data_IF_011693623550
#
_entry.id   IF_011693623550
#
_cell.length_a   1.000
_cell.length_b   1.000
_cell.length_c   1.000
_cell.angle_alpha   90.00
_cell.angle_beta   90.00
_cell.angle_gamma   90.00
#
_symmetry.space_group_name_H-M   'P 1'
#
loop_
_entity.id
_entity.type
_entity.pdbx_description
1 polymer ?
#
# COMPACT_ATOMS: atom_id res chain seq x y z
N UNK A 1 -22.68 23.31 -15.95
CA UNK A 1 -23.76 22.47 -16.53
C UNK A 1 -22.51 21.74 -17.38
N UNK A 2 -21.75 20.43 -16.54
CA UNK A 2 -21.11 19.89 -17.39
C UNK A 2 -21.62 18.65 -17.99
N UNK A 3 -20.89 18.81 -19.04
CA UNK A 3 -21.12 17.37 -19.89
C UNK A 3 -20.04 16.64 -20.10
N UNK A 4 -20.26 15.37 -19.13
CA UNK A 4 -19.73 14.69 -19.12
C UNK A 4 -19.74 13.44 -20.13
N UNK A 5 -18.18 13.59 -20.98
CA UNK A 5 -17.92 12.84 -22.27
C UNK A 5 -18.50 11.33 -22.01
N UNK A 6 -19.03 10.83 -23.37
CA UNK A 6 -19.55 9.38 -23.90
C UNK A 6 -18.85 8.22 -23.16
N UNK A 7 -17.35 8.77 -23.11
CA UNK A 7 -16.32 7.74 -22.09
C UNK A 7 -16.35 7.83 -20.69
N UNK A 8 -17.04 8.73 -20.17
CA UNK A 8 -16.76 8.82 -18.55
C UNK A 8 -18.13 7.56 -18.29
N UNK A 9 -19.64 7.67 -19.04
CA UNK A 9 -20.63 7.02 -18.55
C UNK A 9 -20.16 5.52 -18.60
N UNK A 10 -19.68 4.79 -19.64
CA UNK A 10 -19.02 3.68 -19.50
C UNK A 10 -18.46 2.73 -17.94
N UNK A 11 -17.84 3.99 -17.59
CA UNK A 11 -16.53 3.87 -16.72
C UNK A 11 -17.42 3.84 -15.14
N UNK A 12 -18.32 5.04 -15.27
CA UNK A 12 -19.48 5.36 -14.01
C UNK A 12 -20.23 3.75 -13.87
N UNK A 13 -20.50 3.21 -14.90
CA UNK A 13 -21.64 2.15 -14.65
C UNK A 13 -20.56 1.30 -14.65
N UNK A 14 -19.66 0.86 -14.92
CA UNK A 14 -18.55 -0.49 -14.35
C UNK A 14 -18.35 -0.36 -12.83
N UNK A 15 -18.06 0.67 -12.91
CA UNK A 15 -18.38 1.29 -11.02
C UNK A 15 -19.28 0.64 -10.52
N UNK A 16 -20.20 1.32 -10.61
CA UNK A 16 -21.39 0.99 -10.08
C UNK A 16 -21.93 -0.28 -10.07
N UNK A 17 -21.75 -1.17 -10.86
CA UNK A 17 -21.97 -2.53 -11.05
C UNK A 17 -21.59 -3.49 -9.88
N UNK A 18 -19.75 -3.19 -10.15
CA UNK A 18 -19.07 -3.85 -9.20
C UNK A 18 -19.49 -3.21 -8.08
N UNK A 19 -19.56 -1.96 -7.25
CA UNK A 19 -20.09 -1.84 -6.64
C UNK A 19 -21.39 -1.93 -5.19
N UNK A 20 -22.61 -2.72 -6.55
CA UNK A 20 -23.31 -3.17 -6.33
C UNK A 20 -23.22 -4.75 -6.02
N UNK A 21 -22.01 -5.63 -6.38
CA UNK A 21 -21.86 -6.65 -6.18
C UNK A 21 -21.12 -6.78 -4.77
N UNK A 22 -19.97 -6.34 -4.71
CA UNK A 22 -19.38 -6.46 -3.62
C UNK A 22 -20.38 -5.93 -2.40
N UNK A 23 -20.92 -4.85 -2.49
CA UNK A 23 -21.93 -4.76 -0.94
C UNK A 23 -23.07 -5.96 -1.06
N UNK A 24 -23.48 -6.32 -1.93
CA UNK A 24 -24.58 -7.19 -1.65
C UNK A 24 -24.00 -8.36 -1.14
N UNK A 25 -22.81 -9.35 -1.56
CA UNK A 25 -22.14 -10.25 -0.80
C UNK A 25 -21.22 -9.40 0.77
N UNK A 26 -21.21 -8.60 0.63
CA UNK A 26 -20.85 -8.08 2.36
C UNK A 26 -22.20 -8.22 3.09
N UNK A 27 -23.02 -7.52 2.59
CA UNK A 27 -24.67 -7.73 3.65
C UNK A 27 -25.06 -9.06 3.31
N UNK A 28 -25.22 -9.78 2.53
CA UNK A 28 -25.53 -11.31 2.74
C UNK A 28 -24.90 -12.07 3.75
N UNK A 29 -23.26 -12.27 3.72
CA UNK A 29 -22.70 -12.93 4.60
C UNK A 29 -22.82 -12.23 6.19
N UNK A 30 -23.12 -10.50 6.35
CA UNK A 30 -23.39 -10.29 7.47
C UNK A 30 -25.11 -10.71 8.30
N UNK A 31 -25.97 -11.00 7.31
CA UNK A 31 -27.07 -11.86 7.80
C UNK A 31 -26.86 -13.56 8.02
N UNK A 32 -26.30 -13.83 7.63
CA UNK A 32 -25.44 -15.27 7.89
C UNK A 32 -25.17 -15.53 9.18
N UNK A 33 -23.95 -14.96 9.44
CA UNK A 33 -23.19 -14.33 10.59
C UNK A 33 -24.06 -14.33 11.95
N UNK A 34 -25.14 -13.30 11.57
CA UNK A 34 -26.25 -12.79 12.64
C UNK A 34 -27.26 -14.12 13.34
N UNK A 35 -26.97 -15.07 12.40
CA UNK A 35 -27.60 -16.54 12.43
C UNK A 35 -27.06 -17.60 13.25
N UNK A 36 -25.67 -17.48 13.01
CA UNK A 36 -25.06 -18.37 13.80
C UNK A 36 -24.54 -17.91 15.04
N UNK A 37 -24.49 -16.63 15.42
CA UNK A 37 -24.26 -15.88 16.93
C UNK A 37 -25.41 -16.51 18.15
N UNK A 38 -26.59 -16.73 17.32
CA UNK A 38 -27.70 -17.39 18.01
C UNK A 38 -27.62 -18.76 18.74
N UNK A 39 -26.57 -19.69 18.17
CA UNK A 39 -27.04 -21.23 18.23
C UNK A 39 -25.81 -21.43 18.95
N UNK A 40 -24.82 -21.02 19.90
CA UNK A 40 -23.40 -21.62 20.37
C UNK A 40 -23.88 -21.09 21.50
N UNK A 41 -24.69 -21.22 22.53
CA UNK A 41 -24.44 -21.26 24.00
C UNK A 41 -24.40 -22.54 24.78
N UNK A 42 -22.95 -23.06 24.92
CA UNK A 42 -22.73 -24.09 25.82
C UNK A 42 -21.01 -24.67 25.43
N UNK A 43 -20.76 -24.24 27.42
CA UNK A 43 -19.70 -24.78 28.34
C UNK A 43 -18.89 -25.73 27.22
N UNK A 44 -17.38 -24.74 27.56
CA UNK A 44 -16.65 -25.90 27.65
C UNK A 44 -15.19 -25.04 28.10
N UNK A 45 -14.53 -26.15 29.21
CA UNK A 45 -13.88 -26.08 30.17
C UNK A 45 -12.22 -25.85 29.38
N UNK A 46 -11.58 -24.88 30.30
CA UNK A 46 -10.04 -24.59 29.61
C UNK A 46 -9.21 -25.42 30.15
N UNK A 47 -8.66 -25.83 29.55
CA UNK A 47 -7.26 -27.29 30.21
C UNK A 47 -6.22 -26.39 30.35
N UNK A 48 -5.75 -25.44 31.34
CA UNK A 48 -3.89 -24.55 31.44
C UNK A 48 -3.09 -25.76 30.52
N UNK A 49 -2.35 -25.54 29.79
CA UNK A 49 -1.19 -26.14 29.93
C UNK A 49 -0.01 -24.67 29.01
N UNK A 50 0.19 -24.76 30.13
CA UNK A 50 1.16 -23.59 30.57
C UNK A 50 2.97 -23.78 29.34
N UNK A 51 3.46 -23.26 28.43
CA UNK A 51 4.35 -23.65 28.02
C UNK A 51 5.87 -22.89 28.41
N UNK A 52 6.29 -23.90 28.61
CA UNK A 52 8.10 -24.17 28.90
C UNK A 52 8.70 -23.12 28.17
N UNK A 53 9.46 -21.68 28.75
CA UNK A 53 9.85 -20.74 28.11
C UNK A 53 10.97 -21.50 26.90
N UNK A 54 10.99 -20.86 26.01
CA UNK A 54 12.37 -20.99 24.84
C UNK A 54 12.50 -19.55 24.49
N UNK A 55 14.07 -19.55 25.71
CA UNK A 55 14.36 -18.03 25.28
C UNK A 55 14.88 -17.95 23.64
N UNK A 56 14.31 -16.60 23.00
CA UNK A 56 14.14 -15.96 21.94
C UNK A 56 14.82 -15.19 22.11
N UNK A 57 16.35 -14.44 21.44
CA UNK A 57 17.05 -13.74 21.71
C UNK A 57 16.79 -12.14 22.31
N UNK A 58 17.74 -11.44 22.70
CA UNK A 58 17.03 -9.72 23.49
C UNK A 58 16.15 -9.02 22.42
N UNK A 59 15.97 -9.52 21.44
CA UNK A 59 14.94 -8.45 20.37
C UNK A 59 13.42 -8.12 21.01
N UNK A 60 13.04 -9.78 21.49
CA UNK A 60 11.51 -10.16 21.63
C UNK A 60 11.10 -10.00 22.73
N UNK A 61 10.98 -8.98 23.30
CA UNK A 61 10.34 -9.49 25.08
C UNK A 61 8.77 -9.12 24.88
N UNK A 62 8.02 -10.10 25.41
CA UNK A 62 6.56 -10.12 25.72
C UNK A 62 5.59 -9.39 25.66
N UNK A 63 5.26 -9.23 24.47
CA UNK A 63 4.38 -8.32 24.05
C UNK A 63 3.64 -7.74 25.59
N UNK A 64 3.63 -6.58 25.84
CA UNK A 64 3.19 -5.16 27.21
C UNK A 64 1.96 -4.87 26.44
N UNK A 65 0.80 -4.24 26.75
CA UNK A 65 -0.37 -3.98 25.80
C UNK A 65 0.26 -2.56 25.53
N UNK A 66 1.14 -1.71 26.13
CA UNK A 66 2.06 -0.72 25.41
C UNK A 66 3.76 -0.77 25.53
N UNK A 67 4.05 -0.57 24.33
CA UNK A 67 5.27 -0.61 24.65
C UNK A 67 5.99 0.00 22.96
N UNK A 68 7.32 0.22 22.93
CA UNK A 68 8.87 0.75 22.35
C UNK A 68 9.18 -0.17 21.93
N UNK A 69 9.10 -0.31 20.50
CA UNK A 69 10.14 -0.74 19.80
C UNK A 69 11.46 -0.04 19.12
N UNK A 70 12.33 -0.15 19.10
CA UNK A 70 13.48 0.35 18.66
C UNK A 70 14.33 -0.60 17.59
N UNK A 71 14.45 -0.68 16.30
CA UNK A 71 15.34 -1.21 15.27
C UNK A 71 16.06 -0.55 14.52
N UNK A 72 17.44 -0.74 14.78
CA UNK A 72 18.75 -0.32 13.68
C UNK A 72 18.11 -0.88 12.24
N UNK A 73 18.63 -0.05 11.58
CA UNK A 73 18.22 0.03 9.90
C UNK A 73 19.73 -0.20 9.76
N UNK A 74 20.54 -0.47 8.83
CA UNK A 74 21.45 -0.35 8.26
C UNK A 74 21.12 -1.70 6.17
N UNK A 75 21.28 -0.77 4.88
CA UNK A 75 20.86 -1.11 3.47
C UNK A 75 22.19 -0.72 2.77
N UNK A 76 22.41 -1.57 1.67
CA UNK A 76 22.69 -0.97 0.73
C UNK A 76 21.86 -1.02 -0.42
N UNK A 77 21.90 -0.21 -1.42
CA UNK A 77 21.73 -0.18 -2.75
C UNK A 77 22.82 0.71 -3.09
N UNK A 78 22.16 0.67 -5.18
CA UNK A 78 22.93 0.55 -6.01
C UNK A 78 22.90 2.37 -5.91
N UNK A 79 21.91 2.91 -5.55
CA UNK A 79 21.43 4.73 -5.75
C UNK A 79 21.66 5.43 -4.84
N UNK A 80 21.77 4.30 -3.29
CA UNK A 80 21.81 5.51 -2.13
C UNK A 80 23.26 4.74 -1.61
N UNK A 81 24.18 3.80 -1.81
CA UNK A 81 25.08 3.07 -1.15
C UNK A 81 24.75 2.71 0.05
N UNK A 82 25.88 2.37 1.11
CA UNK A 82 25.17 2.68 2.54
C UNK A 82 24.45 3.01 3.21
N UNK A 83 23.09 2.95 3.65
CA UNK A 83 22.64 3.84 3.92
C UNK A 83 22.76 2.95 6.02
N UNK A 84 22.54 3.99 6.64
CA UNK A 84 22.11 3.84 8.28
C UNK A 84 21.68 4.67 8.93
N UNK A 85 20.17 3.99 9.61
CA UNK A 85 19.57 4.61 10.26
C UNK A 85 18.62 3.74 11.69
N UNK A 86 17.05 3.81 11.78
CA UNK A 86 16.93 3.90 12.95
C UNK A 86 15.36 3.85 12.25
N UNK A 87 14.47 3.13 13.42
CA UNK A 87 13.00 2.83 13.45
C UNK A 87 12.64 2.82 14.84
N UNK A 88 12.03 3.92 15.11
CA UNK A 88 11.61 4.02 16.40
C UNK A 88 9.57 3.70 16.54
N UNK A 89 9.05 2.89 17.34
CA UNK A 89 7.84 3.23 17.24
C UNK A 89 7.13 2.42 18.73
N UNK A 90 6.23 3.29 18.76
CA UNK A 90 5.58 3.62 20.27
C UNK A 90 4.08 2.66 19.52
N UNK A 91 3.76 1.56 19.98
CA UNK A 91 2.54 0.99 20.04
C UNK A 91 1.42 1.05 21.33
N UNK A 92 0.19 1.33 21.24
CA UNK A 92 -0.61 1.81 22.66
C UNK A 92 -1.88 1.29 21.79
N UNK A 93 -3.14 1.51 22.98
CA UNK A 93 -4.44 1.15 22.95
C UNK A 93 -5.34 2.13 23.58
N UNK A 94 -6.43 2.96 22.84
CA UNK A 94 -7.29 3.49 23.58
C UNK A 94 -8.14 2.56 24.23
N UNK A 95 -8.15 2.45 25.37
CA UNK A 95 -9.62 1.90 26.46
C UNK A 95 -10.25 2.71 26.29
N UNK A 96 -11.46 2.66 25.66
CA UNK A 96 -12.35 3.31 26.51
C UNK A 96 -13.44 3.04 27.88
N UNK A 97 -13.17 3.97 28.73
CA UNK A 97 -13.95 3.44 30.54
C UNK A 97 -15.45 2.20 30.42
N UNK A 98 -15.13 1.60 31.37
CA UNK A 98 -16.48 0.31 31.13
C UNK A 98 -16.29 -0.40 30.35
N UNK A 99 -15.37 -0.59 28.96
CA UNK A 99 -15.49 -1.55 28.65
C UNK A 99 -14.27 -2.38 27.99
N UNK A 100 -14.16 -3.99 27.88
CA UNK A 100 -13.25 -4.73 28.09
C UNK A 100 -12.13 -4.38 27.02
N UNK A 101 -10.64 -4.62 27.18
CA UNK A 101 -10.02 -4.06 27.12
C UNK A 101 -9.66 -4.82 25.02
N UNK A 102 -10.19 -6.41 24.78
CA UNK A 102 -10.09 -6.96 24.34
C UNK A 102 -10.60 -6.77 22.53
N UNK A 103 -11.86 -5.55 22.67
CA UNK A 103 -12.23 -4.94 21.32
C UNK A 103 -11.35 -4.18 20.65
N UNK A 104 -10.31 -3.63 21.02
CA UNK A 104 -9.40 -2.04 20.82
C UNK A 104 -8.55 -2.48 19.34
N UNK A 105 -8.28 -2.25 18.71
CA UNK A 105 -7.36 -2.47 17.58
C UNK A 105 -5.66 -1.56 18.01
N UNK A 106 -4.60 -2.17 17.98
CA UNK A 106 -3.38 -1.61 18.45
C UNK A 106 -3.03 -0.50 17.69
N UNK A 107 -2.80 0.60 18.48
CA UNK A 107 -2.60 1.99 17.68
C UNK A 107 -0.76 2.03 17.51
N UNK A 108 -0.39 2.49 16.77
CA UNK A 108 1.03 2.96 16.39
C UNK A 108 1.38 4.41 16.15
N UNK A 109 2.36 4.92 16.58
CA UNK A 109 3.07 5.77 16.32
C UNK A 109 4.32 5.61 15.81
N UNK A 110 5.34 5.95 14.89
CA UNK A 110 6.41 4.99 14.16
C UNK A 110 7.22 6.57 13.55
N UNK A 111 8.31 6.77 13.93
CA UNK A 111 9.08 7.53 13.47
C UNK A 111 10.71 6.32 12.70
N UNK A 112 10.92 6.48 11.49
CA UNK A 112 12.10 5.98 10.40
C UNK A 112 12.77 7.35 10.14
N UNK A 113 14.15 7.24 10.40
CA UNK A 113 14.93 7.95 9.59
C UNK A 113 16.23 7.26 9.35
N UNK A 114 16.76 7.42 8.05
CA UNK A 114 17.90 7.28 7.32
C UNK A 114 18.76 8.33 6.70
N UNK A 115 20.32 8.11 6.87
CA UNK A 115 21.23 8.47 6.38
C UNK A 115 22.20 8.10 5.54
N UNK A 116 22.12 8.58 3.91
CA UNK A 116 23.09 7.54 3.10
C UNK A 116 24.41 7.99 2.79
N UNK A 117 25.27 6.84 2.25
CA UNK A 117 26.49 7.63 1.74
C UNK A 117 26.64 8.50 1.13
N UNK A 118 25.59 8.56 -0.07
CA UNK A 118 25.10 9.77 -1.27
C UNK A 118 24.55 11.19 -0.35
N UNK A 119 24.83 11.06 0.72
CA UNK A 119 24.29 12.44 1.53
C UNK A 119 23.00 13.07 1.57
N UNK A 120 21.88 11.50 1.22
CA UNK A 120 20.43 11.51 0.78
C UNK A 120 19.94 11.27 2.89
N UNK A 121 18.63 12.26 3.03
CA UNK A 121 18.06 11.77 4.24
C UNK A 121 16.96 11.47 3.89
N UNK A 122 16.20 10.41 4.39
CA UNK A 122 14.93 10.55 4.81
C UNK A 122 14.30 9.95 5.97
N UNK A 123 13.36 11.06 6.32
CA UNK A 123 12.97 11.49 8.05
C UNK A 123 11.24 10.97 7.39
N UNK A 124 10.73 10.00 8.04
CA UNK A 124 9.33 9.66 7.94
C UNK A 124 8.58 9.17 9.33
N UNK A 125 7.67 9.71 9.52
CA UNK A 125 6.90 9.89 10.70
C UNK A 125 5.00 9.50 10.22
N UNK A 126 5.24 8.42 10.86
CA UNK A 126 3.73 7.96 10.45
C UNK A 126 2.81 7.44 11.91
N UNK A 127 1.49 7.34 11.64
CA UNK A 127 0.27 6.87 12.61
C UNK A 127 -0.64 5.99 12.09
N UNK A 128 -1.35 5.31 12.91
CA UNK A 128 -2.17 5.19 12.63
C UNK A 128 -3.43 4.59 14.05
N UNK A 129 -3.91 5.51 14.19
CA UNK A 129 -4.45 5.15 15.93
C UNK A 129 -5.87 5.09 16.04
N UNK A 130 -6.22 4.28 16.58
CA UNK A 130 -7.98 3.85 16.92
C UNK A 130 -8.46 4.21 17.53
N UNK A 131 -9.85 5.37 17.22
CA UNK A 131 -10.50 5.85 19.09
C UNK A 131 -11.49 5.13 18.96
N UNK A 132 -12.50 5.47 19.80
CA UNK A 132 -13.98 4.74 20.40
C UNK A 132 -14.37 3.32 19.69
N UNK A 133 -13.21 2.74 20.27
CA UNK A 133 -13.87 0.82 19.52
C UNK A 133 -13.34 0.68 18.62
N UNK A 134 -12.38 0.89 18.08
CA UNK A 134 -12.36 1.52 16.42
C UNK A 134 -13.19 2.08 15.50
N UNK A 135 -14.45 2.72 16.03
CA UNK A 135 -15.21 3.52 15.34
C UNK A 135 -14.70 4.57 14.56
N UNK A 136 -13.65 5.06 15.14
CA UNK A 136 -12.67 6.09 14.33
C UNK A 136 -11.26 5.51 13.92
N UNK A 137 -10.84 5.96 12.87
CA UNK A 137 -9.10 5.36 12.48
C UNK A 137 -8.93 6.85 11.88
N UNK A 138 -7.82 7.24 12.57
CA UNK A 138 -7.25 8.43 12.02
C UNK A 138 -5.84 7.92 11.60
N UNK A 139 -5.62 7.95 10.38
CA UNK A 139 -4.11 7.66 9.50
C UNK A 139 -3.32 8.92 9.24
N UNK A 140 -2.05 8.76 9.00
CA UNK A 140 -1.50 9.55 8.48
C UNK A 140 0.29 9.57 8.55
N UNK A 141 0.43 10.42 7.73
CA UNK A 141 2.26 10.56 7.60
C UNK A 141 2.53 11.97 7.76
N UNK A 142 3.76 12.04 7.84
CA UNK A 142 4.81 13.40 7.84
C UNK A 142 5.93 12.69 7.01
N UNK A 143 6.47 13.52 6.36
CA UNK A 143 7.73 13.09 5.62
C UNK A 143 9.11 14.18 5.21
N UNK A 144 9.80 14.52 5.53
CA UNK A 144 10.85 15.09 4.46
C UNK A 144 11.68 13.73 3.92
N UNK A 145 12.05 14.06 2.60
CA UNK A 145 12.85 13.35 1.73
C UNK A 145 13.49 13.93 1.19
N UNK A 146 15.42 13.33 0.86
CA UNK A 146 15.71 13.90 -0.18
C UNK A 146 16.81 13.00 -1.24
N UNK A 147 16.03 12.45 -2.23
CA UNK A 147 16.74 10.85 -2.84
C UNK A 147 16.77 11.31 -4.48
N UNK A 148 18.05 10.60 -4.96
CA UNK A 148 17.38 10.78 -5.85
C UNK A 148 16.27 9.69 -6.54
N UNK A 149 15.85 10.28 -8.21
CA UNK A 149 15.03 8.77 -8.76
C UNK A 149 15.10 8.75 -9.98
N UNK A 150 14.55 8.23 -10.94
CA UNK A 150 14.97 7.55 -12.22
C UNK A 150 13.50 8.11 -12.47
N UNK A 151 13.84 8.67 -14.05
CA UNK A 151 13.17 8.45 -15.33
C UNK A 151 13.20 7.95 -16.61
N UNK A 152 12.12 7.35 -17.04
CA UNK A 152 12.30 6.46 -18.50
C UNK A 152 11.31 6.67 -19.55
N UNK A 153 10.98 7.95 -18.92
CA UNK A 153 9.47 8.34 -20.00
C UNK A 153 8.57 8.16 -19.71
N UNK A 154 7.48 8.48 -20.39
CA UNK A 154 6.29 8.23 -20.14
C UNK A 154 5.51 7.36 -20.94
N UNK A 155 4.83 6.31 -20.26
CA UNK A 155 3.78 5.57 -21.19
C UNK A 155 4.84 4.04 -20.86
N UNK A 156 4.19 3.33 -21.70
CA UNK A 156 4.42 1.74 -21.34
C UNK A 156 5.23 1.25 -22.79
N UNK A 157 5.67 2.03 -23.30
CA UNK A 157 6.82 1.42 -24.26
C UNK A 157 8.10 1.90 -24.23
N UNK A 158 8.15 2.78 -23.07
CA UNK A 158 10.16 3.49 -22.70
C UNK A 158 10.86 1.93 -22.42
N UNK A 159 11.92 2.64 -22.53
CA UNK A 159 13.24 1.80 -22.44
C UNK A 159 13.96 2.00 -21.56
N UNK A 160 14.90 1.08 -21.37
CA UNK A 160 16.41 1.05 -20.08
C UNK A 160 17.33 2.36 -20.60
N UNK A 161 17.21 2.25 -22.16
CA UNK A 161 18.08 2.76 -22.63
C UNK A 161 17.40 4.90 -21.92
N UNK A 162 16.48 4.78 -22.01
CA UNK A 162 15.45 6.06 -21.84
C UNK A 162 16.32 6.68 -20.45
N UNK A 163 16.45 5.93 -19.61
CA UNK A 163 16.86 6.46 -17.93
C UNK A 163 17.53 8.19 -18.05
N UNK A 164 16.81 8.24 -17.13
CA UNK A 164 17.53 9.74 -16.94
C UNK A 164 17.44 10.28 -15.30
N UNK A 165 18.24 10.28 -14.33
CA UNK A 165 18.12 10.62 -13.34
C UNK A 165 17.92 12.28 -12.60
N UNK A 166 17.02 12.40 -11.95
CA UNK A 166 16.90 13.54 -11.13
C UNK A 166 16.42 13.26 -9.41
N UNK A 167 17.03 14.57 -8.95
CA UNK A 167 16.71 14.69 -7.57
C UNK A 167 15.82 15.83 -7.10
N UNK A 168 15.46 15.39 -6.02
CA UNK A 168 14.01 16.54 -5.47
C UNK A 168 14.25 16.22 -3.94
N UNK A 169 13.79 17.89 -3.39
CA UNK A 169 13.60 17.72 -1.95
C UNK A 169 11.79 18.15 -1.51
N UNK A 170 11.28 16.73 -1.00
CA UNK A 170 10.00 16.46 -0.68
C UNK A 170 10.08 16.66 0.69
N UNK A 171 9.02 17.50 0.75
CA UNK A 171 7.89 17.79 2.30
C UNK A 171 6.52 17.24 1.86
N UNK A 172 6.25 16.02 3.11
CA UNK A 172 4.94 15.36 2.29
C UNK A 172 4.49 15.47 4.31
N UNK A 173 3.08 15.78 3.89
CA UNK A 173 2.20 15.48 5.12
C UNK A 173 0.77 15.00 4.48
N UNK A 174 0.09 13.88 4.80
CA UNK A 174 -1.11 13.34 5.05
C UNK A 174 -1.97 13.04 5.95
N UNK A 175 -3.25 13.37 6.35
CA UNK A 175 -4.03 13.26 7.49
C UNK A 175 -5.04 12.49 6.40
N UNK A 176 -5.67 11.53 7.40
CA UNK A 176 -6.97 10.78 6.87
C UNK A 176 -7.49 10.23 8.44
N UNK A 177 -8.60 10.88 8.30
CA UNK A 177 -10.05 10.42 9.42
C UNK A 177 -10.94 10.02 8.89
N UNK A 178 -11.26 8.67 9.37
CA UNK A 178 -12.36 7.59 8.98
C UNK A 178 -13.27 7.10 10.17
N UNK A 179 -14.76 7.16 9.85
CA UNK A 179 -15.70 6.71 10.35
C UNK A 179 -16.21 5.05 9.94
N UNK A 180 -16.27 4.98 11.36
CA UNK A 180 -17.27 3.22 11.15
C UNK A 180 -18.64 3.22 10.73
N UNK A 181 -19.22 3.26 9.32
CA UNK A 181 -20.40 3.19 9.02
C UNK A 181 -21.24 2.09 9.90
N UNK A 182 -20.78 1.59 9.72
CA UNK A 182 -21.67 -0.61 9.63
C UNK A 182 -19.45 -1.04 10.06
N UNK A 183 -20.30 -2.25 10.71
CA UNK A 183 -18.95 -3.00 10.84
C UNK A 183 -18.39 -3.98 9.95
N UNK A 184 -16.82 -3.27 10.02
CA UNK A 184 -15.75 -3.20 8.61
C UNK A 184 -16.29 -2.71 7.64
N UNK A 185 -17.11 -1.36 7.17
CA UNK A 185 -17.13 -0.54 6.65
C UNK A 185 -16.77 0.67 6.97
N UNK A 186 -16.11 1.75 6.40
CA UNK A 186 -15.70 3.13 6.96
C UNK A 186 -15.57 4.26 5.83
N UNK A 187 -16.15 5.37 5.84
CA UNK A 187 -15.66 6.71 4.92
C UNK A 187 -14.86 7.37 6.15
N UNK A 188 -14.01 8.09 5.35
CA UNK A 188 -13.30 9.01 6.00
C UNK A 188 -13.24 10.04 4.68
N UNK A 189 -12.21 11.34 5.42
CA UNK A 189 -11.97 12.26 4.74
C UNK A 189 -10.17 12.38 4.18
N UNK A 190 -9.79 12.71 3.62
CA UNK A 190 -8.25 12.56 3.56
C UNK A 190 -8.14 13.90 2.99
N UNK A 191 -6.42 14.46 3.93
CA UNK A 191 -5.79 15.58 3.09
C UNK A 191 -4.69 15.43 3.03
N UNK A 192 -3.80 15.61 1.62
CA UNK A 192 -2.86 15.33 1.24
C UNK A 192 -2.18 16.88 0.75
N UNK A 193 -0.73 16.81 1.33
CA UNK A 193 0.04 18.36 1.12
C UNK A 193 1.21 17.29 0.55
N UNK A 194 2.35 17.59 -0.69
CA UNK A 194 3.34 17.24 -0.62
C UNK A 194 4.05 18.80 -1.66
N UNK A 195 4.81 19.16 -1.07
CA UNK A 195 5.91 20.14 -1.43
C UNK A 195 7.18 19.68 -2.42
N UNK A 196 7.32 19.53 -3.39
CA UNK A 196 8.86 19.61 -4.14
C UNK A 196 9.56 20.27 -4.31
N UNK A 197 10.77 20.39 -4.12
CA UNK A 197 11.39 21.67 -4.43
C UNK A 197 13.02 21.32 -4.56
N UNK A 198 13.77 22.21 -5.12
CA UNK A 198 15.44 21.82 -5.28
C UNK A 198 15.79 20.86 -6.15
N UNK A 199 14.51 20.87 -6.95
CA UNK A 199 14.50 19.72 -8.49
C UNK A 199 15.61 20.13 -9.31
N UNK A 200 16.98 19.28 -9.28
CA UNK A 200 17.73 19.34 -10.55
C UNK A 200 17.73 17.74 -11.31
N UNK A 201 17.74 18.45 -12.52
CA UNK A 201 17.09 17.16 -13.79
C UNK A 201 18.36 17.18 -14.22
N UNK A 202 18.47 15.87 -15.23
CA UNK A 202 19.71 15.88 -16.29
C UNK A 202 19.59 17.12 -17.58
N UNK A 203 20.42 17.51 -17.64
CA UNK A 203 20.61 18.89 -19.08
C UNK A 203 20.88 17.74 -19.85
N UNK A 204 19.87 18.40 -21.35
CA UNK A 204 19.61 17.67 -22.26
C UNK A 204 19.20 16.60 -22.92
N UNK A 205 18.08 16.30 -21.37
CA UNK A 205 17.69 14.89 -22.05
C UNK A 205 16.15 15.32 -21.99
N UNK A 206 14.80 13.98 -22.12
CA UNK A 206 14.05 14.23 -22.36
C UNK A 206 12.93 15.55 -20.88
N UNK A 207 13.39 14.51 -19.97
CA UNK A 207 12.78 15.23 -18.39
C UNK A 207 13.48 16.79 -18.67
N UNK A 208 14.19 17.43 -19.25
CA UNK A 208 14.74 18.72 -19.17
C UNK A 208 13.87 19.51 -20.39
N UNK A 209 13.45 18.96 -21.35
CA UNK A 209 13.19 19.90 -23.07
C UNK A 209 11.54 19.31 -22.58
N UNK A 210 11.17 18.90 -22.18
CA UNK A 210 9.73 18.68 -22.50
C UNK A 210 8.91 19.58 -21.72
N UNK A 211 7.80 19.48 -22.40
CA UNK A 211 6.48 20.31 -21.39
C UNK A 211 6.00 19.73 -20.33
N UNK A 212 6.42 18.87 -19.39
CA UNK A 212 5.85 17.61 -18.98
C UNK A 212 5.55 18.69 -17.57
N UNK A 213 4.10 18.58 -16.87
CA UNK A 213 3.63 19.34 -15.81
C UNK A 213 4.64 19.00 -14.70
N UNK A 214 5.05 19.97 -13.83
CA UNK A 214 5.51 19.24 -12.46
C UNK A 214 7.25 19.47 -12.57
N UNK A 215 7.57 19.18 -13.52
CA UNK A 215 9.17 19.42 -13.90
C UNK A 215 10.07 20.58 -13.32
N UNK A 216 9.62 21.85 -13.21
CA UNK A 216 9.74 22.89 -11.46
C UNK A 216 9.69 22.58 -10.50
N UNK A 217 9.01 21.44 -9.71
CA UNK A 217 8.66 21.13 -8.25
C UNK A 217 7.18 22.22 -8.26
N UNK A 218 6.82 22.28 -7.46
CA UNK A 218 5.64 23.18 -6.53
C UNK A 218 5.13 22.26 -5.29
N UNK A 219 4.01 23.06 -4.98
CA UNK A 219 2.64 22.49 -4.04
C UNK A 219 2.11 21.76 -4.85
N UNK A 220 1.14 20.34 -4.24
CA UNK A 220 0.32 19.47 -4.60
C UNK A 220 -0.42 19.46 -3.28
N UNK A 221 -1.41 20.16 -3.24
CA UNK A 221 -2.59 20.11 -2.16
C UNK A 221 -3.80 19.43 -2.62
N UNK A 222 -4.28 18.50 -1.98
CA UNK A 222 -5.36 17.71 -2.37
C UNK A 222 -6.37 17.42 -1.29
N UNK A 223 -7.61 17.62 -1.09
CA UNK A 223 -8.61 16.97 -0.52
C UNK A 223 -9.37 16.03 -0.94
N UNK A 224 -9.34 14.79 -0.32
CA UNK A 224 -10.24 13.30 -1.11
C UNK A 224 -11.16 13.04 0.11
N UNK A 225 -12.16 12.16 -0.78
CA UNK A 225 -12.69 11.11 0.31
C UNK A 225 -12.06 9.48 -0.23
N UNK A 226 -12.29 9.10 0.79
CA UNK A 226 -12.18 7.39 1.10
C UNK A 226 -13.08 6.57 2.06
N UNK A 227 -13.21 5.67 1.15
CA UNK A 227 -14.12 4.54 1.39
C UNK A 227 -13.64 3.00 1.37
N UNK A 228 -13.49 2.82 2.64
CA UNK A 228 -12.82 1.29 2.57
C UNK A 228 -13.60 0.27 3.58
N UNK A 229 -13.75 -0.93 3.30
CA UNK A 229 -14.01 -2.48 3.51
C UNK A 229 -13.05 -3.22 4.06
N UNK A 230 -13.51 -3.83 5.19
CA UNK A 230 -11.51 -4.43 5.95
C UNK A 230 -12.39 -5.85 6.75
N UNK A 231 -12.49 -6.59 5.71
CA UNK A 231 -13.49 -8.01 6.42
C UNK A 231 -11.92 -9.18 6.38
N UNK A 232 -10.44 -9.17 6.71
CA UNK A 232 -9.28 -9.65 6.86
C UNK A 232 -9.60 -10.92 8.03
N UNK A 233 -9.07 -11.76 8.41
CA UNK A 233 -8.61 -12.21 9.28
C UNK A 233 -7.69 -11.67 10.20
N UNK A 234 -6.46 -11.41 9.64
CA UNK A 234 -5.23 -10.09 10.12
C UNK A 234 -4.69 -9.46 8.93
N UNK A 235 -4.33 -8.42 9.17
CA UNK A 235 -4.03 -7.30 8.12
C UNK A 235 -2.69 -7.21 7.65
N UNK A 236 -1.70 -8.02 8.44
CA UNK A 236 -0.26 -8.18 7.90
C UNK A 236 0.04 -9.54 7.02
N UNK A 237 -1.09 -10.93 7.48
CA UNK A 237 -0.72 -11.95 6.21
C UNK A 237 -2.16 -12.48 6.54
N UNK A 238 -3.18 -11.74 5.76
CA UNK A 238 -4.26 -12.57 5.47
C UNK A 238 -4.58 -13.57 4.88
N UNK A 239 -5.41 -14.77 5.25
CA UNK A 239 -5.50 -15.76 5.15
C UNK A 239 -6.85 -15.99 4.18
N UNK A 240 -8.03 -15.01 4.94
CA UNK A 240 -9.65 -15.25 4.55
C UNK A 240 -10.20 -13.82 4.24
N UNK A 241 -10.90 -13.14 3.75
CA UNK A 241 -11.45 -12.07 3.78
C UNK A 241 -11.48 -11.27 2.52
N UNK A 242 -11.75 -10.08 2.56
CA UNK A 242 -11.56 -8.80 1.78
C UNK A 242 -11.02 -7.76 2.14
N UNK A 243 -10.53 -6.76 1.31
CA UNK A 243 -9.89 -5.62 1.93
C UNK A 243 -10.18 -4.55 0.56
N UNK A 244 -11.14 -3.99 0.17
CA UNK A 244 -11.26 -2.85 -0.94
C UNK A 244 -10.88 -1.45 0.14
N UNK A 245 -10.49 -1.02 -0.83
CA UNK A 245 -9.92 0.84 -0.65
C UNK A 245 -10.69 1.70 -2.11
N UNK A 246 -11.48 2.47 -2.00
CA UNK A 246 -11.36 3.67 -3.03
C UNK A 246 -11.13 5.01 -2.37
N UNK A 247 -10.68 5.94 -3.14
CA UNK A 247 -10.36 7.12 -2.77
C UNK A 247 -10.28 7.80 -4.00
N UNK A 248 -10.93 9.02 -4.01
CA UNK A 248 -10.93 9.68 -4.74
C UNK A 248 -10.75 11.46 -4.22
N UNK A 249 -9.62 12.48 -4.81
CA UNK A 249 -8.92 13.49 -4.41
C UNK A 249 -9.26 14.31 -5.20
N UNK A 250 -9.52 15.70 -5.21
CA UNK A 250 -9.32 16.93 -6.09
C UNK A 250 -8.07 17.94 -5.19
N UNK A 251 -7.20 18.27 -6.48
CA UNK A 251 -6.17 19.07 -6.33
C UNK A 251 -6.50 19.95 -7.02
N UNK A 252 -6.61 21.54 -6.25
CA UNK A 252 -6.49 23.11 -7.14
C UNK A 252 -6.28 23.84 -6.29
N UNK A 253 -6.23 24.94 -6.73
CA UNK A 253 -5.97 26.18 -6.21
C UNK A 253 -6.11 26.51 -5.30
N UNK A 254 -7.68 26.49 -5.15
CA UNK A 254 -8.19 27.12 -4.26
C UNK A 254 -7.92 25.79 -2.79
N UNK A 255 -7.81 25.07 -2.36
CA UNK A 255 -6.74 24.26 -1.19
C UNK A 255 -5.18 24.46 -1.09
N UNK A 256 -4.46 25.15 -2.14
CA UNK A 256 -3.31 25.71 -2.21
C UNK A 256 -2.20 24.83 -2.90
N UNK A 257 -2.67 23.94 -3.92
CA UNK A 257 -1.88 23.53 -4.92
C UNK A 257 -1.91 24.45 -6.49
N UNK A 258 -0.86 23.68 -6.93
CA UNK A 258 -0.56 24.32 -8.10
C UNK A 258 -0.39 23.68 -9.07
N UNK A 259 -1.10 22.64 -8.77
CA UNK A 259 -1.42 21.74 -9.78
C UNK A 259 -3.12 21.47 -10.13
N UNK A 260 -3.97 21.24 -11.21
CA UNK A 260 -5.23 21.11 -11.17
C UNK A 260 -5.80 19.82 -11.87
N UNK A 261 -5.86 18.89 -11.04
CA UNK A 261 -6.14 17.68 -11.64
C UNK A 261 -7.19 16.76 -10.63
N UNK A 262 -7.53 15.84 -10.75
CA UNK A 262 -8.13 14.61 -10.03
C UNK A 262 -7.36 13.42 -10.01
N UNK A 263 -7.46 12.67 -8.69
CA UNK A 263 -7.16 11.51 -8.90
C UNK A 263 -7.71 10.57 -7.94
N UNK A 264 -7.91 9.22 -8.55
CA UNK A 264 -8.79 7.93 -8.11
C UNK A 264 -8.05 6.69 -8.01
N UNK A 265 -8.58 6.31 -6.68
CA UNK A 265 -7.60 4.88 -6.72
C UNK A 265 -8.17 3.67 -6.08
N UNK A 266 -8.71 2.79 -6.20
CA UNK A 266 -9.01 1.07 -5.94
C UNK A 266 -7.76 0.50 -5.49
N UNK A 267 -7.92 -0.07 -4.42
CA UNK A 267 -7.62 -1.29 -4.09
C UNK A 267 -7.86 -2.24 -3.77
N UNK A 268 -8.33 -3.53 -4.03
CA UNK A 268 -9.03 -4.57 -4.00
C UNK A 268 -8.09 -5.85 -3.57
N UNK A 269 -8.41 -6.27 -2.30
CA UNK A 269 -7.81 -8.11 -2.27
C UNK A 269 -8.76 -8.63 -1.85
N UNK A 270 -8.64 -9.90 -2.16
CA UNK A 270 -9.45 -10.89 -1.96
C UNK A 270 -8.24 -12.10 -1.70
N UNK A 271 -8.92 -12.65 -0.66
CA UNK A 271 -7.89 -13.67 0.33
C UNK A 271 -8.62 -15.24 0.54
N UNK A 272 -8.70 -16.04 0.06
CA UNK A 272 -9.17 -17.34 0.07
C UNK A 272 -8.63 -18.76 0.55
N UNK A 273 -8.83 -18.58 1.73
CA UNK A 273 -8.19 -20.10 2.58
C UNK A 273 -8.64 -21.02 1.89
N UNK A 274 -7.25 -22.19 0.93
CA UNK A 274 -7.33 -23.22 0.66
C UNK A 274 -7.20 -24.13 1.68
N UNK A 275 -6.93 -24.58 3.00
CA UNK A 275 -6.58 -24.96 3.82
C UNK A 275 -6.01 -24.82 5.25
N UNK A 276 -5.03 -25.41 5.87
CA UNK A 276 -4.86 -24.87 7.17
C UNK A 276 -3.73 -24.07 6.89
N UNK A 277 -2.67 -24.31 5.92
CA UNK A 277 -1.56 -23.86 5.44
C UNK A 277 -1.53 -23.16 3.99
N UNK A 278 -2.72 -23.41 3.12
CA UNK A 278 -2.32 -22.57 2.10
C UNK A 278 -3.43 -21.66 1.40
N UNK A 279 -2.88 -20.29 0.98
CA UNK A 279 -3.55 -19.11 0.68
C UNK A 279 -3.85 -19.07 -0.55
N UNK A 280 -4.85 -18.70 -1.61
CA UNK A 280 -4.88 -18.09 -2.46
C UNK A 280 -5.17 -16.49 -2.52
N UNK A 281 -4.56 -15.68 -2.72
CA UNK A 281 -4.67 -14.05 -2.64
C UNK A 281 -4.76 -13.47 -4.01
N UNK A 282 -5.37 -12.31 -4.42
CA UNK A 282 -5.73 -12.03 -5.17
C UNK A 282 -5.52 -10.23 -4.79
N UNK A 283 -5.14 -9.50 -5.72
CA UNK A 283 -5.01 -8.42 -5.64
C UNK A 283 -4.97 -7.34 -6.98
N UNK A 284 -5.72 -6.38 -7.23
CA UNK A 284 -6.04 -5.46 -8.23
C UNK A 284 -6.06 -4.19 -7.11
N UNK A 285 -5.16 -3.00 -8.25
CA UNK A 285 -4.60 -1.89 -7.60
C UNK A 285 -5.15 -1.13 -9.73
N UNK A 286 -5.90 0.21 -9.00
CA UNK A 286 -5.49 1.14 -9.88
C UNK A 286 -5.56 2.63 -9.32
N UNK A 287 -5.03 3.36 -10.24
CA UNK A 287 -4.43 4.79 -10.03
C UNK A 287 -4.69 5.48 -11.45
N UNK A 288 -5.93 6.16 -11.32
CA UNK A 288 -6.55 7.51 -12.66
C UNK A 288 -6.17 9.09 -12.17
N UNK A 289 -6.18 9.32 -13.28
CA UNK A 289 -5.88 10.78 -13.08
C UNK A 289 -6.58 11.54 -13.59
N UNK A 290 -6.66 12.65 -14.22
CA UNK A 290 -7.77 13.63 -15.02
C UNK A 290 -7.06 15.04 -14.63
N UNK A 291 -6.66 15.77 -15.75
CA UNK A 291 -6.35 17.06 -15.54
C UNK A 291 -4.57 17.00 -16.09
N UNK A 292 -4.17 18.24 -15.55
CA UNK A 292 -2.79 18.88 -15.28
C UNK A 292 -1.57 17.92 -14.59
N UNK A 293 -2.10 16.63 -14.09
CA UNK A 293 -1.24 16.04 -12.78
C UNK A 293 0.72 15.95 -13.27
N UNK A 294 1.17 16.81 -12.68
CA UNK A 294 2.38 16.69 -12.31
C UNK A 294 3.25 15.53 -12.37
N UNK A 295 4.08 15.35 -13.19
CA UNK A 295 4.85 13.63 -13.31
C UNK A 295 4.99 13.23 -12.11
N UNK A 296 5.33 13.87 -11.03
CA UNK A 296 5.99 13.29 -9.62
C UNK A 296 4.77 12.46 -8.74
N UNK A 297 3.73 12.89 -9.19
CA UNK A 297 1.84 11.88 -8.48
C UNK A 297 1.37 11.47 -10.44
N UNK A 298 2.06 11.28 -11.35
CA UNK A 298 1.33 10.29 -12.08
C UNK A 298 1.53 8.64 -11.60
N UNK A 299 0.92 8.07 -12.72
CA UNK A 299 1.17 6.62 -11.47
C UNK A 299 1.81 5.94 -11.87
N UNK A 300 2.51 5.16 -11.12
CA UNK A 300 3.66 4.66 -11.53
C UNK A 300 3.64 2.76 -11.65
N UNK A 301 3.98 2.01 -11.86
CA UNK A 301 4.50 1.05 -12.01
C UNK A 301 5.77 0.31 -11.85
N UNK A 302 5.77 -0.95 -11.46
CA UNK A 302 7.02 -1.86 -10.87
C UNK A 302 7.07 -1.63 -9.99
N UNK A 303 8.13 -2.73 -8.78
CA UNK A 303 8.50 -2.31 -7.65
C UNK A 303 8.35 -4.28 -6.95
N UNK A 304 8.26 -3.90 -5.82
CA UNK A 304 8.12 -4.88 -4.72
C UNK A 304 7.36 -5.91 -4.32
N UNK A 305 5.54 -4.47 -5.00
CA UNK A 305 4.45 -5.13 -4.32
C UNK A 305 3.44 -5.45 -5.21
N UNK A 306 3.96 -4.86 -6.60
CA UNK A 306 3.11 -4.90 -8.02
C UNK A 306 4.06 -5.14 -9.29
N UNK A 307 3.63 -6.05 -9.84
CA UNK A 307 4.80 -6.44 -10.97
C UNK A 307 5.75 -6.60 -10.41
N UNK A 308 6.40 -7.46 -9.98
CA UNK A 308 7.34 -7.84 -9.27
C UNK A 308 8.28 -8.29 -10.50
N UNK A 309 9.47 -7.78 -10.84
CA UNK A 309 10.29 -8.37 -11.47
C UNK A 309 10.77 -6.92 -12.61
N UNK A 310 10.11 -5.69 -12.38
CA UNK A 310 10.29 -4.40 -12.86
C UNK A 310 11.28 -3.82 -11.86
N UNK A 311 12.17 -2.59 -12.31
CA UNK A 311 12.48 -1.50 -11.26
C UNK A 311 11.42 -0.92 -10.58
N UNK A 312 11.78 -0.58 -9.50
CA UNK A 312 10.75 0.63 -8.62
C UNK A 312 10.48 1.41 -9.29
N UNK A 313 8.98 1.81 -9.56
CA UNK A 313 8.43 2.73 -10.69
C UNK A 313 9.07 2.53 -12.21
N UNK A 314 9.55 1.67 -12.57
CA UNK A 314 10.22 1.50 -13.70
C UNK A 314 8.87 2.16 -15.21
N UNK A 315 8.06 2.26 -15.00
CA UNK A 315 6.96 2.96 -15.86
C UNK A 315 6.05 3.92 -15.14
N UNK A 316 5.84 4.68 -15.99
CA UNK A 316 4.84 6.04 -15.70
C UNK A 316 4.26 6.48 -16.78
N UNK A 317 2.96 7.00 -16.24
CA UNK A 317 1.98 7.47 -17.35
C UNK A 317 0.72 8.42 -16.30
N UNK A 318 -0.59 8.86 -16.56
CA UNK A 318 -1.45 9.71 -15.90
C UNK A 318 -1.85 8.08 -15.42
N UNK A 319 -2.16 6.99 -16.00
CA UNK A 319 -3.02 6.10 -15.31
C UNK A 319 -2.40 4.75 -15.34
N UNK A 320 -2.77 3.85 -14.16
CA UNK A 320 -1.95 2.85 -14.37
C UNK A 320 -3.36 1.45 -13.39
N UNK A 321 -3.26 0.43 -13.92
CA UNK A 321 -4.11 -0.52 -13.66
C UNK A 321 -3.11 -1.74 -13.55
N UNK A 322 -3.26 -2.55 -12.47
CA UNK A 322 -2.86 -4.06 -12.46
C UNK A 322 -3.46 -4.77 -11.40
N UNK A 323 -3.43 -6.31 -11.87
CA UNK A 323 -4.31 -7.27 -11.48
C UNK A 323 -3.23 -8.67 -11.01
N UNK A 324 -2.52 -9.23 -10.16
CA UNK A 324 -2.11 -10.36 -9.96
C UNK A 324 -2.92 -11.42 -8.56
N UNK A 325 -2.07 -12.16 -8.70
CA UNK A 325 -2.35 -13.57 -8.17
C UNK A 325 -1.52 -13.84 -7.39
N UNK A 326 -1.48 -14.94 -6.34
CA UNK A 326 -0.12 -15.12 -5.43
C UNK A 326 -0.79 -16.39 -4.95
N UNK A 327 -0.15 -17.44 -4.56
CA UNK A 327 -0.41 -18.50 -4.08
C UNK A 327 0.74 -18.65 -3.01
N UNK A 328 0.01 -18.84 -1.39
CA UNK A 328 0.70 -19.24 -0.06
C UNK A 328 0.94 -20.09 0.17
N UNK A 329 2.04 -20.88 0.73
CA UNK A 329 2.11 -22.56 1.30
C UNK A 329 2.75 -22.11 2.31
N UNK A 330 2.89 -22.29 3.66
CA UNK A 330 3.33 -22.60 4.80
C UNK A 330 4.21 -23.90 5.26
N UNK A 331 4.97 -24.46 4.51
CA UNK A 331 5.47 -26.07 4.73
C UNK A 331 5.52 -26.58 6.32
N UNK A 332 5.67 -25.67 6.87
CA UNK A 332 6.39 -25.72 8.26
C UNK A 332 5.74 -23.94 9.28
N UNK A 333 5.90 -24.48 10.90
CA UNK A 333 5.72 -22.96 10.97
C UNK A 333 6.56 -21.96 10.97
N UNK A 334 7.87 -22.21 10.57
CA UNK A 334 8.63 -21.13 10.19
C UNK A 334 8.91 -20.51 8.89
N UNK A 335 8.57 -22.10 7.75
CA UNK A 335 9.06 -21.43 6.50
C UNK A 335 7.78 -22.21 5.48
N UNK A 336 7.89 -21.14 4.62
CA UNK A 336 7.12 -21.00 3.30
C UNK A 336 7.61 -20.66 2.05
N UNK A 337 6.64 -20.81 1.15
CA UNK A 337 7.04 -20.42 -0.27
C UNK A 337 5.36 -19.75 -1.11
N UNK A 338 5.99 -18.78 -2.06
CA UNK A 338 4.84 -18.50 -2.79
C UNK A 338 5.08 -18.47 -4.31
N UNK A 339 4.02 -18.90 -5.20
CA UNK A 339 4.47 -18.74 -6.35
C UNK A 339 3.30 -17.40 -6.84
N UNK A 340 3.66 -16.60 -7.94
CA UNK A 340 3.22 -15.33 -7.98
C UNK A 340 2.84 -15.17 -9.87
N UNK A 341 1.60 -14.44 -10.28
CA UNK A 341 1.59 -14.02 -11.67
C UNK A 341 0.64 -12.57 -11.48
N UNK A 342 1.31 -11.96 -12.29
CA UNK A 342 0.37 -10.18 -12.24
C UNK A 342 0.52 -10.13 -14.07
N UNK A 343 -0.45 -9.16 -14.45
CA UNK A 343 -0.39 -8.34 -15.36
C UNK A 343 -0.88 -6.67 -14.93
N UNK A 344 -0.39 -6.00 -15.82
CA UNK A 344 -0.64 -4.69 -15.69
C UNK A 344 -0.16 -3.44 -16.94
N UNK A 345 -0.33 -2.58 -16.61
CA UNK A 345 0.03 -1.52 -17.70
C UNK A 345 -0.28 0.20 -17.42
N UNK A 346 0.42 0.84 -17.63
CA UNK A 346 0.21 2.59 -17.67
C UNK A 346 0.17 3.16 -18.87
N UNK A 347 -0.68 3.81 -18.67
CA UNK A 347 -1.49 4.47 -19.79
C UNK A 347 -2.04 5.82 -19.79
N UNK A 348 -2.07 6.39 -20.99
CA UNK A 348 -2.99 8.00 -21.05
C UNK A 348 -4.13 8.03 -21.32
N UNK A 349 -4.83 7.10 -21.57
CA UNK A 349 -5.58 6.90 -22.41
C UNK A 349 -6.25 5.39 -22.47
N UNK A 350 -7.42 5.15 -21.85
CA UNK A 350 -7.86 3.87 -22.34
C UNK A 350 -7.82 3.42 -23.56
N UNK A 351 -8.10 3.81 -24.78
CA UNK A 351 -7.55 3.34 -25.93
C UNK A 351 -5.63 3.22 -26.62
N UNK A 352 -4.88 3.50 -25.43
CA UNK A 352 -3.93 2.98 -25.76
C UNK A 352 -3.15 1.36 -24.85
N UNK A 353 -4.35 1.17 -24.25
CA UNK A 353 -3.98 -0.41 -24.06
C UNK A 353 -4.25 -1.16 -24.59
N UNK A 354 -3.20 -1.63 -25.06
CA UNK A 354 -2.77 -3.08 -26.03
C UNK A 354 -2.48 -4.12 -25.59
N UNK A 355 -2.89 -5.45 -25.92
CA UNK A 355 -3.21 -6.60 -24.64
C UNK A 355 -1.68 -7.00 -25.22
N UNK A 356 -0.90 -6.73 -26.48
CA UNK A 356 0.54 -7.02 -26.67
C UNK A 356 1.58 -6.16 -25.83
N UNK A 357 1.13 -4.86 -25.38
CA UNK A 357 2.30 -4.13 -24.77
C UNK A 357 1.82 -4.65 -23.44
N UNK A 358 1.07 -4.87 -22.61
CA UNK A 358 0.65 -5.45 -21.20
C UNK A 358 1.88 -6.03 -20.44
N UNK A 359 2.03 -6.19 -19.67
CA UNK A 359 3.08 -6.19 -18.53
C UNK A 359 2.80 -7.18 -17.49
N UNK A 360 3.60 -8.48 -17.95
CA UNK A 360 3.37 -9.58 -17.22
C UNK A 360 4.34 -9.66 -15.97
N UNK A 361 3.95 -10.44 -15.03
CA UNK A 361 5.13 -10.58 -13.64
C UNK A 361 4.69 -11.73 -13.08
N UNK A 362 6.08 -12.68 -13.18
CA UNK A 362 5.67 -14.19 -12.88
C UNK A 362 6.89 -14.25 -11.98
N UNK A 363 6.48 -15.36 -10.62
CA UNK A 363 7.72 -15.28 -9.62
C UNK A 363 7.71 -16.45 -8.42
N UNK A 364 7.94 -16.05 -7.67
CA UNK A 364 8.20 -17.54 -6.51
C UNK A 364 8.83 -16.80 -5.81
N UNK A 365 8.79 -17.49 -4.26
CA UNK A 365 9.48 -16.78 -2.96
C UNK A 365 9.60 -17.20 -1.91
N UNK A 366 10.24 -16.88 -0.96
CA UNK A 366 10.62 -17.84 0.42
C UNK A 366 9.76 -17.06 1.55
N UNK A 367 9.42 -17.47 2.62
CA UNK A 367 9.16 -17.02 3.66
C UNK A 367 9.54 -17.60 4.77
N UNK A 368 9.85 -16.68 5.71
CA UNK A 368 10.66 -17.22 7.09
C UNK A 368 10.36 -16.45 8.42
N UNK A 369 9.30 -17.03 8.74
CA UNK A 369 7.93 -16.48 9.92
C UNK A 369 8.99 -15.90 11.36
N UNK A 370 8.74 -14.11 11.24
CA UNK A 370 10.07 -13.78 12.56
C UNK A 370 8.81 -13.93 13.42
N UNK A 371 7.66 -13.91 13.50
CA UNK A 371 6.70 -13.83 14.35
C UNK A 371 5.34 -14.30 14.13
N UNK A 372 5.12 -15.87 14.82
CA UNK A 372 4.57 -16.71 14.24
C UNK A 372 3.04 -16.55 15.00
N UNK A 373 2.75 -15.52 16.39
CA UNK A 373 1.47 -14.73 16.53
C UNK A 373 0.94 -14.05 15.64
N UNK A 374 1.92 -13.13 15.17
CA UNK A 374 1.55 -11.43 14.51
C UNK A 374 1.08 -12.12 13.22
N UNK A 375 1.53 -13.58 12.39
CA UNK A 375 2.03 -13.69 11.11
C UNK A 375 3.13 -12.40 10.35
N UNK A 376 3.74 -11.91 11.28
CA UNK A 376 5.36 -11.32 10.15
C UNK A 376 6.27 -12.14 10.04
N UNK A 377 6.34 -11.87 8.75
CA UNK A 377 7.40 -12.91 7.15
C UNK A 377 8.18 -11.99 7.29
N UNK A 378 9.54 -12.55 7.30
CA UNK A 378 10.40 -12.03 6.08
C UNK A 378 10.17 -12.82 4.90
N UNK A 379 10.46 -11.95 3.96
CA UNK A 379 10.10 -12.07 2.40
C UNK A 379 11.39 -12.17 1.54
N UNK A 380 11.62 -12.95 0.94
CA UNK A 380 12.28 -13.10 -0.45
C UNK A 380 12.19 -13.71 -1.87
N UNK A 381 11.56 -12.51 -2.93
CA UNK A 381 10.72 -12.67 -3.79
C UNK A 381 11.75 -12.63 -4.89
N UNK A 382 11.93 -14.03 -6.44
CA UNK A 382 12.58 -13.46 -7.38
C UNK A 382 10.99 -13.01 -8.29
N UNK A 383 11.17 -12.14 -9.39
CA UNK A 383 10.31 -11.96 -10.52
C UNK A 383 10.67 -11.70 -11.43
N UNK A 384 10.06 -11.79 -12.79
CA UNK A 384 11.01 -11.70 -14.17
C UNK A 384 9.21 -10.96 -14.70
N UNK A 385 9.75 -10.29 -15.46
CA UNK A 385 8.94 -9.17 -16.18
C UNK A 385 10.05 -9.18 -17.77
N UNK A 386 8.28 -8.68 -18.77
CA UNK A 386 9.65 -8.73 -20.14
C UNK A 386 10.70 -8.34 -20.21
N UNK A 387 12.00 -8.91 -20.22
CA UNK A 387 13.16 -8.24 -20.49
C UNK A 387 13.71 -7.90 -18.85
N UNK A 388 12.96 -7.80 -18.04
CA UNK A 388 13.50 -7.71 -16.53
C UNK A 388 13.41 -8.55 -15.73
N UNK A 389 14.41 -8.57 -14.41
CA UNK A 389 13.94 -9.40 -13.54
C UNK A 389 14.29 -8.31 -12.26
N UNK A 390 14.05 -8.97 -11.00
CA UNK A 390 14.17 -8.41 -9.25
C UNK A 390 14.31 -9.74 -8.60
N UNK A 391 15.03 -8.98 -7.46
CA UNK A 391 15.11 -9.92 -6.07
C UNK A 391 14.64 -8.62 -5.75
N UNK A 392 13.78 -9.27 -4.18
CA UNK A 392 12.92 -7.96 -3.75
C UNK A 392 13.08 -9.01 -2.02
N UNK A 393 13.97 -8.13 -1.08
CA UNK A 393 13.58 -8.46 0.67
C UNK A 393 12.70 -7.46 1.00
N UNK A 394 11.82 -7.84 1.97
CA UNK A 394 10.60 -7.44 2.56
C UNK A 394 10.79 -8.14 3.73
N UNK A 395 9.70 -7.37 4.56
CA UNK A 395 9.23 -8.00 5.85
C UNK A 395 7.30 -7.87 5.74
N UNK A 396 6.77 -8.27 6.28
CA UNK A 396 5.59 -8.79 5.55
C UNK A 396 5.10 -9.44 4.35
N UNK A 397 3.62 -9.09 3.77
CA UNK A 397 3.28 -10.26 2.61
C UNK A 397 3.31 -8.96 1.51
N UNK A 398 3.66 -9.24 0.22
CA UNK A 398 3.06 -8.32 -0.70
C UNK A 398 1.97 -7.40 -0.68
N UNK A 399 1.03 -8.41 -0.12
CA UNK A 399 -0.28 -7.06 -0.46
C UNK A 399 -1.75 -8.17 0.82
#
# INVERSE_FOLDING_TARGET
MFILSRQSKGFLVFFTIFYCFVIKDCLANNKKYNALLHKTDTTQQESEISPKNTNLGPFFKKQRKDGFIVLPLVYYSPDTRWAAGGMFAYHFKFVTPGKKDEQSRLSYIQLTSDYTQNKQVDLWGQWRIFMNDNRYIWIGEARYRNYPDRFYGLGNTTTEASEERYSFDLLRFQSRVSRQLVKNVYLGVDYQLSRYYNLSIEEGKTLANSEITGTRGGINSGLGLVFMIDTRDNVVSASKGIFLETSGFVYNGAIGSNFNYSNYNLTFNKYFALGRRMVLATNTVMNLNTGDTPFLEMARAGGNSILRGYAQYRFRDNNFIASQIEYRYMIWRKFGFVAFAGLGDVFESTDDIESSQLKYSVGGGVRVALDTKEKINLRVDYGVGRGNTGVYVSVTEAF
#
